data_IF_957398266151
#
_entry.id   IF_957398266151
#
_cell.length_a   1.000
_cell.length_b   1.000
_cell.length_c   1.000
_cell.angle_alpha   90.00
_cell.angle_beta   90.00
_cell.angle_gamma   90.00
#
_symmetry.space_group_name_H-M   'P 1'
#
loop_
_entity.id
_entity.type
_entity.pdbx_description
1 polymer ?
#
# COMPACT_ATOMS: atom_id res chain seq x y z
N UNK A 1 7.84 18.66 1.52
CA UNK A 1 6.58 17.59 2.25
C UNK A 1 7.10 16.13 1.38
N UNK A 2 7.42 15.12 2.14
CA UNK A 2 7.67 13.64 1.55
C UNK A 2 6.42 13.04 0.85
N UNK A 3 6.35 12.52 -0.36
CA UNK A 3 5.45 11.64 -0.61
C UNK A 3 4.72 10.48 -0.38
N UNK A 4 5.49 10.63 0.62
CA UNK A 4 5.51 8.70 1.36
C UNK A 4 4.38 9.35 2.36
N UNK A 5 4.97 10.29 3.16
CA UNK A 5 4.10 10.65 4.00
C UNK A 5 2.74 10.95 3.95
N UNK A 6 1.87 11.32 3.05
CA UNK A 6 1.10 11.72 2.36
C UNK A 6 0.44 10.46 1.97
N UNK A 7 1.27 9.42 1.02
CA UNK A 7 0.19 8.20 0.78
C UNK A 7 -0.07 7.37 1.88
N UNK A 8 1.00 7.16 3.26
CA UNK A 8 0.66 6.62 4.27
C UNK A 8 -0.36 6.98 5.44
N UNK A 9 -0.70 8.02 5.23
CA UNK A 9 -1.92 9.17 5.67
C UNK A 9 -3.18 8.72 5.47
N UNK A 10 -3.06 8.59 4.18
CA UNK A 10 -4.43 7.98 2.90
C UNK A 10 -4.72 6.97 3.08
N UNK A 11 -3.44 6.19 3.19
CA UNK A 11 -3.86 4.45 3.33
C UNK A 11 -4.29 3.93 4.48
N UNK A 12 -3.80 4.59 5.39
CA UNK A 12 -4.36 4.22 6.89
C UNK A 12 -5.86 5.35 6.92
N UNK A 13 -6.43 6.13 6.77
CA UNK A 13 -7.45 6.93 6.76
C UNK A 13 -8.56 5.90 5.84
N UNK A 14 -8.10 5.43 4.81
CA UNK A 14 -9.21 5.22 3.88
C UNK A 14 -9.11 3.24 4.35
N UNK A 15 -8.14 2.51 4.66
CA UNK A 15 -8.34 1.22 4.90
C UNK A 15 -7.88 0.57 6.39
N UNK A 16 -7.61 1.58 7.27
CA UNK A 16 -7.82 1.07 8.58
C UNK A 16 -6.57 -0.11 8.46
N UNK A 17 -4.97 -0.36 8.05
CA UNK A 17 -4.69 -1.59 7.87
C UNK A 17 -3.69 -2.02 9.33
N UNK A 18 -3.50 -2.64 9.85
CA UNK A 18 -3.14 -3.17 11.24
C UNK A 18 -1.84 -3.42 10.91
N UNK A 19 -1.41 -3.35 9.22
CA UNK A 19 0.24 -3.10 9.12
C UNK A 19 0.28 -2.01 8.06
N UNK A 20 0.97 -1.50 7.90
CA UNK A 20 1.32 -0.29 7.00
C UNK A 20 3.09 -0.50 6.62
N UNK A 21 3.52 -0.98 5.80
CA UNK A 21 4.78 -0.48 5.30
C UNK A 21 5.52 0.50 4.08
N UNK A 22 5.48 1.46 3.67
CA UNK A 22 6.23 1.83 2.83
C UNK A 22 7.80 2.10 2.60
N UNK A 23 8.48 1.54 1.19
CA UNK A 23 9.67 1.62 1.08
C UNK A 23 9.78 2.46 -0.54
N UNK A 24 11.06 3.31 -0.06
CA UNK A 24 11.52 4.35 -1.80
C UNK A 24 11.77 2.97 -1.99
N UNK A 25 12.09 2.46 -3.40
CA UNK A 25 12.55 1.56 -4.30
C UNK A 25 12.90 2.71 -5.36
N UNK A 26 12.90 3.76 -5.59
CA UNK A 26 13.89 4.75 -6.70
C UNK A 26 15.28 5.09 -5.84
N UNK A 27 15.80 4.76 -5.43
CA UNK A 27 17.15 5.24 -5.01
C UNK A 27 17.58 6.38 -4.70
N UNK A 28 16.25 6.73 -3.55
CA UNK A 28 16.34 8.83 -3.16
C UNK A 28 15.34 9.39 -4.51
N UNK A 29 15.41 8.88 -5.29
CA UNK A 29 14.04 9.92 -6.84
C UNK A 29 12.96 9.86 -6.04
N UNK A 30 12.18 9.31 -5.21
CA UNK A 30 10.80 9.53 -5.18
C UNK A 30 9.89 9.40 -6.24
N UNK A 31 10.33 8.32 -7.07
CA UNK A 31 9.63 7.97 -8.33
C UNK A 31 9.01 6.57 -8.55
N UNK A 32 9.18 5.87 -7.43
CA UNK A 32 9.25 4.44 -7.59
C UNK A 32 9.14 3.87 -5.67
N UNK A 33 7.56 3.42 -5.10
CA UNK A 33 7.43 2.74 -4.03
C UNK A 33 7.02 1.45 -4.32
N UNK A 34 7.42 0.69 -3.34
CA UNK A 34 6.74 0.05 -2.55
C UNK A 34 6.13 -0.36 -1.31
N UNK A 35 4.61 -0.57 -1.10
CA UNK A 35 3.95 -0.74 -0.11
C UNK A 35 3.47 -1.80 0.31
N UNK A 36 3.84 -1.96 1.26
CA UNK A 36 3.04 -3.32 2.24
C UNK A 36 2.02 -3.31 2.96
N UNK A 37 0.53 -3.62 2.74
CA UNK A 37 -0.74 -3.17 3.73
C UNK A 37 -1.19 -4.60 3.55
N UNK A 38 -1.29 -4.48 5.11
CA UNK A 38 -2.14 -5.70 5.76
C UNK A 38 -3.59 -5.30 6.36
N UNK A 39 -4.59 -5.50 5.59
CA UNK A 39 -5.88 -5.59 6.36
C UNK A 39 -6.98 -5.88 6.54
N UNK A 40 -8.08 -6.10 7.51
CA UNK A 40 -9.10 -7.41 7.29
C UNK A 40 -9.98 -6.55 6.03
N UNK A 41 -9.82 -5.13 5.63
CA UNK A 41 -10.61 -5.06 4.55
C UNK A 41 -10.73 -5.88 3.17
N UNK A 42 -9.69 -6.42 2.93
CA UNK A 42 -8.72 -7.27 1.92
C UNK A 42 -9.12 -8.62 1.98
N UNK A 43 -10.02 -9.01 3.66
CA UNK A 43 -10.71 -9.89 3.53
C UNK A 43 -11.97 -10.21 2.57
N UNK A 44 -12.07 -11.42 1.68
CA UNK A 44 -13.22 -11.27 0.54
C UNK A 44 -13.20 -10.59 -0.46
N UNK A 45 -12.11 -9.61 -0.61
CA UNK A 45 -11.57 -9.23 -2.00
C UNK A 45 -10.34 -10.02 -3.03
N UNK A 46 -10.78 -9.92 -3.99
CA UNK A 46 -9.83 -10.32 -4.95
C UNK A 46 -8.65 -9.25 -5.25
N UNK A 47 -7.27 -10.06 -5.48
CA UNK A 47 -6.33 -9.19 -5.40
C UNK A 47 -6.72 -7.32 -6.01
N UNK A 48 -7.47 -7.72 -7.88
CA UNK A 48 -7.15 -7.00 -7.91
C UNK A 48 -8.47 -5.70 -7.91
N UNK A 49 -9.37 -6.21 -6.90
CA UNK A 49 -10.22 -5.02 -6.52
C UNK A 49 -9.42 -4.67 -5.08
N UNK A 50 -8.64 -5.35 -4.29
CA UNK A 50 -7.33 -4.59 -3.48
C UNK A 50 -6.91 -3.32 -3.92
N UNK A 51 -6.09 -3.86 -5.47
CA UNK A 51 -5.49 -2.87 -6.44
C UNK A 51 -6.00 -1.66 -6.83
N UNK A 52 -7.44 -1.71 -6.70
CA UNK A 52 -8.55 -0.70 -7.55
C UNK A 52 -8.26 -0.15 -6.67
N UNK A 53 -8.99 -0.63 -5.25
CA UNK A 53 -9.23 0.77 -4.07
C UNK A 53 -7.76 1.55 -3.66
N UNK A 54 -6.99 0.74 -3.32
CA UNK A 54 -5.35 1.42 -3.23
C UNK A 54 -5.18 2.19 -4.19
N UNK A 55 -5.32 2.07 -5.51
CA UNK A 55 -5.03 2.78 -6.39
C UNK A 55 -6.05 4.10 -6.45
N UNK A 56 -7.04 3.79 -6.34
CA UNK A 56 -7.81 5.06 -5.61
C UNK A 56 -7.98 5.87 -4.96
N UNK A 57 -7.56 4.86 -3.79
CA UNK A 57 -7.04 6.29 -2.43
C UNK A 57 -6.09 7.38 -2.88
N UNK A 58 -5.20 6.63 -3.75
CA UNK A 58 -4.01 7.21 -4.28
C UNK A 58 -3.69 7.72 -5.39
N UNK A 59 -4.52 8.11 -6.50
CA UNK A 59 -4.67 8.31 -7.91
C UNK A 59 -4.13 9.15 -8.24
N UNK A 60 -4.23 10.40 -7.11
CA UNK A 60 -3.85 12.07 -6.87
C UNK A 60 -2.21 11.78 -7.18
N UNK A 61 -1.73 11.22 -6.25
CA UNK A 61 -0.37 10.56 -6.23
C UNK A 61 0.67 10.01 -7.11
N UNK A 62 -0.61 9.11 -7.81
CA UNK A 62 -0.24 8.11 -8.83
C UNK A 62 0.17 9.03 -10.15
N UNK A 63 0.02 10.03 -10.37
CA UNK A 63 0.33 11.13 -11.54
C UNK A 63 1.24 11.61 -11.13
N UNK A 64 1.90 11.26 -9.85
CA UNK A 64 3.43 12.32 -10.03
C UNK A 64 4.13 11.14 -9.69
N UNK A 65 3.70 10.00 -9.72
CA UNK A 65 4.90 8.50 -9.25
C UNK A 65 4.95 7.30 -10.02
N UNK A 66 6.19 7.40 -10.84
CA UNK A 66 6.46 6.68 -12.33
C UNK A 66 5.85 4.90 -12.04
N UNK A 67 6.32 4.73 -10.82
CA UNK A 67 6.03 3.24 -10.39
C UNK A 67 5.59 2.85 -8.81
N UNK A 68 4.14 2.28 -8.59
CA UNK A 68 3.51 2.21 -7.00
C UNK A 68 3.96 0.95 -7.29
N UNK A 69 4.60 -0.48 -6.85
CA UNK A 69 4.46 -1.63 -5.78
C UNK A 69 3.12 -1.36 -4.81
N UNK A 70 2.38 -2.26 -4.76
CA UNK A 70 1.69 -2.60 -3.66
C UNK A 70 1.32 -4.17 -3.13
N UNK A 71 1.74 -4.22 -2.58
CA UNK A 71 1.59 -5.85 -1.72
C UNK A 71 0.12 -5.55 -0.75
N UNK A 72 -1.43 -6.56 -1.01
CA UNK A 72 -2.04 -6.54 0.15
C UNK A 72 -2.56 -7.47 0.43
N UNK A 73 -2.17 -7.77 2.03
CA UNK A 73 -2.06 -8.90 2.20
C UNK A 73 -3.40 -9.02 3.38
N UNK A 74 -4.31 -9.97 3.48
CA UNK A 74 -5.13 -10.21 5.00
C UNK A 74 -4.09 -10.21 6.01
N UNK A 75 -4.39 -10.15 7.13
CA UNK A 75 -3.73 -10.04 8.51
C UNK A 75 -3.39 -11.60 8.72
N UNK A 76 -4.23 -12.97 7.96
CA UNK A 76 -4.08 -14.29 7.99
C UNK A 76 -3.07 -14.90 7.48
N UNK A 77 -3.15 -14.27 5.99
CA UNK A 77 -2.06 -14.24 5.19
C UNK A 77 -0.54 -14.04 5.69
N UNK A 78 -0.58 -12.37 6.08
CA UNK A 78 1.37 -11.74 6.69
C UNK A 78 1.16 -12.65 8.06
N UNK A 79 0.39 -13.32 8.64
CA UNK A 79 0.93 -13.97 10.12
C UNK A 79 1.86 -15.43 9.48
N UNK A 80 1.19 -15.65 8.49
CA UNK A 80 1.99 -17.08 8.04
C UNK A 80 3.14 -16.77 7.33
N UNK A 81 3.32 -15.37 6.47
CA UNK A 81 4.64 -14.75 5.80
C UNK A 81 5.47 -14.62 7.31
N UNK A 82 5.33 -14.15 8.15
CA UNK A 82 6.05 -13.45 9.41
C UNK A 82 6.49 -14.67 10.27
N UNK A 83 5.78 -16.10 10.28
CA UNK A 83 6.03 -16.98 11.38
C UNK A 83 6.92 -17.65 10.58
N UNK A 84 7.26 -18.03 9.22
CA UNK A 84 8.49 -18.54 8.42
C UNK A 84 9.91 -17.84 7.93
#
# INVERSE_FOLDING_TARGET
MCVQKVIKEKLSAALKPTFLELIDKSCGCGTSFDAVIVSNNFTDKRLLDRHRLVNDVIKDELQNIHAFSMKCHTPAEYDKIKST
#
